data_IF_283523921363
#
_entry.id   IF_283523921363
#
_cell.length_a   1.000
_cell.length_b   1.000
_cell.length_c   1.000
_cell.angle_alpha   90.00
_cell.angle_beta   90.00
_cell.angle_gamma   90.00
#
_symmetry.space_group_name_H-M   'P 1'
#
loop_
_entity.id
_entity.type
_entity.pdbx_description
1 polymer ?
#
# COMPACT_ATOMS: atom_id res chain seq x y z
N UNK A 1 24.31 0.20 -2.52
CA UNK A 1 23.03 0.44 -3.32
C UNK A 1 21.98 0.49 -2.78
N UNK A 2 21.16 2.36 -2.75
CA UNK A 2 20.29 2.10 -1.37
C UNK A 2 19.27 1.70 -2.56
N UNK A 3 18.63 0.76 -2.05
CA UNK A 3 17.13 0.03 -2.75
C UNK A 3 16.09 1.26 -2.36
N UNK A 4 15.82 1.90 -3.64
CA UNK A 4 14.79 2.49 -3.59
C UNK A 4 13.41 1.94 -3.64
N UNK A 5 13.03 1.81 -2.85
CA UNK A 5 11.65 1.00 -2.90
C UNK A 5 10.77 1.69 -2.74
N UNK A 6 9.85 1.84 -3.54
CA UNK A 6 8.68 2.58 -3.65
C UNK A 6 7.47 1.79 -3.02
N UNK A 7 6.76 2.43 -2.06
CA UNK A 7 5.85 1.25 -1.43
C UNK A 7 4.60 1.74 -1.85
N UNK A 8 3.23 0.89 -2.49
CA UNK A 8 2.11 1.67 -2.63
C UNK A 8 1.23 1.23 -1.52
N UNK A 9 0.27 2.11 -1.18
CA UNK A 9 -0.75 1.39 0.38
C UNK A 9 -2.33 1.52 -0.80
N UNK A 10 -2.87 1.46 0.06
CA UNK A 10 -4.87 1.06 -0.39
C UNK A 10 -5.05 2.11 0.71
N UNK A 11 -5.83 3.20 0.78
CA UNK A 11 -6.60 4.17 1.37
C UNK A 11 -7.81 3.48 1.36
N UNK A 12 -8.35 2.42 2.10
CA UNK A 12 -10.04 2.50 2.50
C UNK A 12 -10.62 3.63 3.39
N UNK A 13 -11.51 3.42 2.52
CA UNK A 13 -12.97 5.09 3.51
C UNK A 13 -13.18 3.90 4.89
N UNK A 14 -13.20 4.15 6.10
CA UNK A 14 -14.41 3.61 7.07
C UNK A 14 -15.49 2.47 6.26
N UNK A 15 -16.34 3.33 5.55
CA UNK A 15 -17.01 2.99 5.23
C UNK A 15 -17.28 2.06 3.52
N UNK A 16 -16.67 1.69 3.71
CA UNK A 16 -15.54 0.96 1.96
C UNK A 16 -16.97 -0.13 1.89
N UNK A 17 -16.78 -0.70 3.15
CA UNK A 17 -17.70 -2.35 3.27
C UNK A 17 -19.40 -1.78 2.85
N UNK A 18 -19.58 -0.49 3.84
CA UNK A 18 -21.20 -0.17 3.38
C UNK A 18 -21.45 0.39 2.36
N UNK A 19 -20.72 0.50 1.18
CA UNK A 19 -20.82 0.92 -0.23
C UNK A 19 -21.63 -0.01 -0.73
N UNK A 20 -22.97 0.64 -1.57
CA UNK A 20 -24.19 -0.06 -2.01
C UNK A 20 -23.77 -1.21 -2.85
N UNK A 21 -22.53 -0.53 -3.77
CA UNK A 21 -21.80 -1.82 -5.14
C UNK A 21 -20.87 -2.50 -4.15
N UNK A 22 -20.45 -2.35 -3.43
CA UNK A 22 -19.93 -3.53 -2.58
C UNK A 22 -20.57 -4.86 -1.60
N UNK A 23 -21.80 -3.64 -1.03
CA UNK A 23 -22.87 -4.57 -0.01
C UNK A 23 -23.64 -5.62 -1.49
N UNK A 24 -24.19 -5.42 -2.61
CA UNK A 24 -24.62 -5.86 -3.45
C UNK A 24 -23.56 -7.08 -4.27
N UNK A 25 -22.49 -6.59 -3.93
CA UNK A 25 -21.70 -7.52 -4.74
C UNK A 25 -21.06 -8.74 -4.07
N UNK A 26 -21.34 -8.41 -2.47
CA UNK A 26 -20.91 -9.36 -0.88
C UNK A 26 -22.45 -10.46 -0.98
N UNK A 27 -23.33 -9.54 -1.48
CA UNK A 27 -24.80 -10.35 -1.54
C UNK A 27 -24.83 -11.65 -2.38
N UNK A 28 -23.91 -11.08 -3.17
CA UNK A 28 -23.90 -12.94 -4.68
C UNK A 28 -23.39 -14.05 -3.85
N UNK A 29 -24.00 -14.78 -4.62
CA UNK A 29 -23.31 -16.39 -4.44
C UNK A 29 -21.57 -16.16 -4.38
N UNK A 30 -20.68 -16.51 -3.81
CA UNK A 30 -19.13 -16.46 -3.84
C UNK A 30 -19.22 -14.75 -3.87
N UNK A 31 -19.63 -14.26 -3.28
CA UNK A 31 -19.44 -12.41 -3.19
C UNK A 31 -18.49 -11.97 -2.10
N UNK A 32 -18.26 -12.63 -1.53
CA UNK A 32 -16.99 -12.80 -0.33
C UNK A 32 -15.43 -12.92 -1.28
N UNK A 33 -15.59 -13.93 -2.10
CA UNK A 33 -14.26 -13.89 -2.84
C UNK A 33 -14.52 -13.00 -3.79
N UNK A 34 -15.38 -12.45 -4.65
CA UNK A 34 -15.23 -11.41 -5.37
C UNK A 34 -14.51 -10.10 -4.82
N UNK A 35 -15.56 -9.76 -3.54
CA UNK A 35 -14.76 -8.96 -2.92
C UNK A 35 -12.90 -8.92 -2.91
N UNK A 36 -12.77 -10.36 -2.17
CA UNK A 36 -11.35 -10.56 -2.00
C UNK A 36 -10.68 -10.18 -3.67
N UNK A 37 -11.16 -10.60 -4.28
CA UNK A 37 -10.50 -10.96 -5.93
C UNK A 37 -10.55 -9.04 -5.80
N UNK A 38 -11.34 -8.45 -6.23
CA UNK A 38 -11.67 -6.87 -6.04
C UNK A 38 -10.35 -6.54 -5.40
N UNK A 39 -10.00 -6.77 -3.96
CA UNK A 39 -9.25 -5.88 -3.28
C UNK A 39 -7.57 -6.19 -3.98
N UNK A 40 -7.49 -7.67 -4.34
CA UNK A 40 -6.32 -7.74 -5.17
C UNK A 40 -5.69 -7.18 -6.44
N UNK A 41 -6.93 -6.83 -6.80
CA UNK A 41 -6.96 -6.42 -7.76
C UNK A 41 -6.32 -4.67 -7.69
N UNK A 42 -7.52 -3.88 -7.03
CA UNK A 42 -6.86 -2.33 -6.51
C UNK A 42 -5.11 -2.57 -6.15
N UNK A 43 -5.04 -3.14 -5.36
CA UNK A 43 -3.62 -3.24 -5.74
C UNK A 43 -2.46 -3.36 -6.89
N UNK A 44 -3.03 -4.35 -7.39
CA UNK A 44 -1.94 -4.55 -8.60
C UNK A 44 -2.15 -3.06 -9.33
N UNK A 45 -3.12 -2.36 -9.49
CA UNK A 45 -3.57 -1.80 -10.56
C UNK A 45 -2.87 -0.02 -9.87
N UNK A 46 -1.90 -0.24 -8.46
CA UNK A 46 -1.95 1.29 -8.24
C UNK A 46 -0.41 1.88 -8.90
N UNK A 47 0.52 0.41 -9.33
CA UNK A 47 1.97 0.87 -10.51
C UNK A 47 1.54 1.42 -10.94
N UNK A 48 0.45 1.42 -11.84
CA UNK A 48 0.13 1.58 -13.05
C UNK A 48 -0.99 2.89 -12.92
N UNK A 49 -1.49 3.55 -11.46
CA UNK A 49 -2.23 4.65 -11.70
C UNK A 49 -3.41 4.13 -12.05
N UNK A 50 -3.96 2.45 -11.52
CA UNK A 50 -5.56 2.10 -11.85
C UNK A 50 -5.22 1.60 -12.95
N UNK A 51 -4.29 1.04 -13.57
CA UNK A 51 -4.91 0.36 -14.88
C UNK A 51 -4.23 -0.96 -14.43
N UNK A 52 -4.82 -2.38 -15.18
CA UNK A 52 -4.33 -3.46 -14.66
C UNK A 52 -3.36 -3.64 -16.02
N UNK A 53 -2.20 -3.24 -16.07
CA UNK A 53 -1.03 -3.97 -16.62
C UNK A 53 0.10 -4.39 -16.49
N UNK A 54 0.58 -5.48 -16.97
CA UNK A 54 2.05 -5.88 -16.00
C UNK A 54 3.22 -5.05 -16.84
N UNK A 55 3.57 -4.40 -17.69
CA UNK A 55 3.47 -3.45 -17.89
C UNK A 55 3.44 -2.46 -19.11
N UNK A 56 4.06 -1.10 -19.54
CA UNK A 56 3.66 -0.14 -20.17
C UNK A 56 2.30 -0.69 -21.10
N UNK A 57 2.57 -1.78 -22.45
CA UNK A 57 2.06 -2.10 -23.22
C UNK A 57 1.31 -3.68 -23.10
N UNK A 58 1.10 -3.97 -21.81
CA UNK A 58 0.75 -5.95 -21.93
C UNK A 58 -0.57 -5.23 -21.08
N UNK A 59 -2.04 -5.38 -21.47
CA UNK A 59 -3.12 -5.34 -20.38
C UNK A 59 -3.14 -6.64 -19.27
N UNK A 60 -3.78 -7.41 -18.55
CA UNK A 60 -3.71 -8.21 -17.99
C UNK A 60 -4.94 -8.94 -18.80
N UNK A 61 -4.78 -10.08 -19.01
CA UNK A 61 -5.64 -10.89 -19.22
C UNK A 61 -6.75 -11.87 -18.38
N UNK A 62 -8.07 -11.87 -18.47
CA UNK A 62 -8.92 -13.13 -17.59
C UNK A 62 -7.76 -14.31 -16.52
N UNK A 63 -6.90 -15.15 -17.45
CA UNK A 63 -5.97 -15.87 -16.94
C UNK A 63 -4.63 -14.95 -16.48
N UNK A 64 -3.92 -14.11 -17.09
CA UNK A 64 -2.98 -13.77 -15.92
C UNK A 64 -3.65 -13.14 -14.35
N UNK A 65 -5.12 -12.59 -14.61
CA UNK A 65 -5.55 -12.42 -13.21
C UNK A 65 -5.97 -13.29 -12.20
N UNK A 66 -6.56 -14.77 -12.79
CA UNK A 66 -6.08 -15.65 -12.13
C UNK A 66 -5.30 -16.08 -11.14
N UNK A 67 -3.81 -16.08 -12.00
CA UNK A 67 -2.53 -16.78 -11.62
C UNK A 67 -2.05 -15.53 -10.82
N UNK A 68 -2.57 -14.16 -10.87
CA UNK A 68 -2.08 -13.36 -9.83
C UNK A 68 -3.19 -13.32 -8.34
N UNK A 69 -4.23 -13.56 -8.75
CA UNK A 69 -5.34 -13.98 -7.58
C UNK A 69 -4.84 -15.80 -6.80
N UNK A 70 -4.46 -16.63 -7.48
CA UNK A 70 -4.78 -17.63 -7.22
C UNK A 70 -5.88 -18.08 -7.35
N UNK A 71 -6.98 -18.26 -8.14
CA UNK A 71 -8.14 -18.36 -8.42
C UNK A 71 -8.28 -18.90 -9.98
N UNK A 72 -9.37 -19.89 -9.93
CA UNK A 72 -9.79 -20.45 -11.35
C UNK A 72 -10.39 -19.21 -12.25
N UNK A 73 -10.20 -19.44 -13.32
CA UNK A 73 -10.45 -18.87 -14.57
C UNK A 73 -11.99 -18.25 -14.79
N UNK A 74 -12.33 -19.47 -14.74
CA UNK A 74 -13.69 -19.24 -14.62
C UNK A 74 -14.32 -18.10 -13.59
N UNK A 75 -14.37 -18.35 -12.36
CA UNK A 75 -14.58 -17.18 -11.35
C UNK A 75 -14.02 -15.98 -11.50
N UNK A 76 -12.96 -15.68 -11.93
CA UNK A 76 -12.35 -14.81 -12.35
C UNK A 76 -12.99 -13.85 -13.30
N UNK A 77 -13.71 -14.65 -14.74
CA UNK A 77 -14.60 -13.97 -15.60
C UNK A 77 -15.68 -13.81 -15.29
N UNK A 78 -16.86 -14.37 -14.43
CA UNK A 78 -17.78 -14.49 -13.51
C UNK A 78 -17.56 -12.96 -12.93
N UNK A 79 -16.80 -12.68 -11.93
CA UNK A 79 -16.03 -11.58 -11.06
C UNK A 79 -15.74 -10.10 -11.76
N UNK A 80 -15.05 -10.46 -13.46
CA UNK A 80 -14.98 -9.11 -14.06
C UNK A 80 -15.98 -9.10 -14.64
N UNK A 81 -16.99 -9.66 -15.36
CA UNK A 81 -18.63 -9.62 -15.70
C UNK A 81 -19.02 -8.38 -15.21
N UNK A 82 -19.19 -8.76 -13.38
CA UNK A 82 -19.99 -8.26 -12.13
C UNK A 82 -19.43 -6.93 -11.97
N UNK A 83 -18.07 -6.92 -12.31
CA UNK A 83 -17.35 -5.39 -11.58
C UNK A 83 -17.78 -4.57 -12.94
N UNK A 84 -17.76 -5.00 -14.15
CA UNK A 84 -18.05 -4.22 -15.19
C UNK A 84 -19.66 -3.84 -14.89
N UNK A 85 -20.28 -4.26 -14.93
CA UNK A 85 -21.89 -4.24 -14.63
C UNK A 85 -21.83 -3.16 -13.26
N UNK A 86 -21.76 -3.18 -12.40
CA UNK A 86 -21.59 -2.66 -11.16
C UNK A 86 -20.61 -1.47 -11.31
N UNK A 87 -19.85 -0.60 -12.10
CA UNK A 87 -18.99 0.19 -12.42
C UNK A 87 -18.22 0.33 -11.77
N UNK A 88 -17.28 -0.52 -11.34
CA UNK A 88 -16.20 -0.63 -10.37
C UNK A 88 -15.08 -1.21 -11.23
N UNK A 89 -15.06 -1.66 -12.28
CA UNK A 89 -14.34 -1.88 -13.19
C UNK A 89 -14.73 -1.14 -14.78
N UNK A 90 -13.99 -0.53 -15.69
CA UNK A 90 -14.31 0.17 -17.36
C UNK A 90 -13.01 -0.74 -17.71
N UNK A 91 -13.75 -0.65 -19.05
CA UNK A 91 -12.52 -1.24 -20.50
C UNK A 91 -12.10 -0.20 -21.46
N UNK A 92 -10.76 0.34 -21.03
CA UNK A 92 -10.56 1.54 -22.08
C UNK A 92 -10.45 1.26 -23.39
N UNK A 93 -10.16 2.45 -24.32
CA UNK A 93 -10.02 1.61 -25.70
C UNK A 93 -9.48 0.55 -26.44
N UNK A 94 -8.27 1.19 -25.38
CA UNK A 94 -6.54 -0.42 -25.77
C UNK A 94 -7.22 -1.83 -24.99
N UNK A 95 -8.19 -1.90 -24.53
CA UNK A 95 -8.43 -3.19 -24.54
C UNK A 95 -8.18 -3.51 -22.90
N UNK A 96 -7.30 -3.03 -22.09
CA UNK A 96 -7.13 -2.45 -21.11
C UNK A 96 -8.10 -2.55 -19.87
N UNK A 97 -8.09 -3.01 -19.22
CA UNK A 97 -9.25 -2.98 -17.63
C UNK A 97 -8.41 -1.68 -16.54
N UNK A 98 -9.65 -1.14 -16.07
CA UNK A 98 -8.89 0.12 -15.31
C UNK A 98 -10.21 0.42 -14.18
N UNK A 99 -9.08 0.05 -12.71
CA UNK A 99 -10.18 -0.07 -11.56
C UNK A 99 -10.77 1.48 -11.48
N UNK A 100 -12.08 1.55 -11.10
CA UNK A 100 -12.80 2.61 -11.08
C UNK A 100 -12.60 3.22 -9.53
N UNK A 101 -12.75 4.37 -9.47
CA UNK A 101 -12.44 4.98 -7.89
C UNK A 101 -10.87 4.67 -7.35
N UNK A 102 -10.17 4.42 -8.36
CA UNK A 102 -8.78 4.04 -7.69
C UNK A 102 -7.94 5.42 -6.93
N UNK A 103 -8.08 6.49 -7.89
CA UNK A 103 -7.53 7.78 -7.43
C UNK A 103 -8.34 8.03 -5.92
N UNK A 104 -8.99 7.99 -5.78
CA UNK A 104 -9.83 7.99 -4.16
C UNK A 104 -9.31 7.24 -3.40
N UNK A 105 -8.77 6.08 -3.42
CA UNK A 105 -8.59 4.95 -2.80
C UNK A 105 -6.74 5.22 -2.77
N UNK A 106 -5.95 5.73 -3.63
CA UNK A 106 -4.54 6.10 -3.73
C UNK A 106 -4.45 7.47 -2.72
N UNK A 107 -3.76 7.39 -1.93
CA UNK A 107 -3.06 8.63 -1.38
C UNK A 107 -1.64 8.78 -1.90
N UNK A 108 -1.58 9.62 -2.11
CA UNK A 108 -0.44 10.00 -1.99
C UNK A 108 0.31 10.53 -0.94
N UNK A 109 1.33 9.57 -0.50
CA UNK A 109 1.69 9.74 0.92
C UNK A 109 3.07 10.60 0.06
N UNK A 110 3.15 11.67 0.40
CA UNK A 110 4.78 12.43 1.06
C UNK A 110 4.92 11.27 1.89
N UNK A 111 5.93 10.51 1.29
CA UNK A 111 7.68 9.38 1.78
C UNK A 111 7.30 10.39 3.36
N UNK A 112 6.81 9.69 4.34
CA UNK A 112 7.70 10.30 5.93
C UNK A 112 8.61 11.08 5.66
N UNK A 113 9.55 10.81 5.47
CA UNK A 113 10.92 11.60 4.56
C UNK A 113 10.39 12.67 3.88
N UNK A 114 9.56 12.96 3.11
CA UNK A 114 9.03 14.17 2.73
C UNK A 114 8.36 15.09 3.83
N UNK A 115 7.32 14.15 4.42
CA UNK A 115 6.49 15.15 5.69
C UNK A 115 7.53 15.37 6.22
N UNK A 116 8.47 15.14 7.04
CA UNK A 116 9.55 15.32 7.88
C UNK A 116 10.13 16.30 6.85
N UNK A 117 10.98 16.28 5.64
CA UNK A 117 11.35 17.04 4.70
C UNK A 117 11.09 18.30 5.11
N UNK A 118 9.45 18.65 4.77
CA UNK A 118 8.88 19.68 4.07
C UNK A 118 8.53 20.71 5.77
N UNK A 119 8.18 19.70 7.20
CA UNK A 119 8.40 20.33 8.06
C UNK A 119 9.86 20.85 8.61
N UNK A 120 11.14 20.31 8.49
CA UNK A 120 12.42 20.86 8.29
C UNK A 120 12.41 22.33 7.55
N UNK A 121 12.01 22.01 6.89
CA UNK A 121 12.32 23.40 5.64
C UNK A 121 11.52 24.88 6.08
N UNK A 122 10.17 23.94 6.68
CA UNK A 122 8.85 25.04 6.98
C UNK A 122 10.31 25.69 8.29
N UNK A 123 10.20 24.76 9.42
CA UNK A 123 10.92 25.65 10.84
C UNK A 123 12.06 26.27 9.94
N UNK A 124 12.93 25.75 9.11
CA UNK A 124 14.10 26.66 8.74
C UNK A 124 13.80 28.23 8.36
N UNK A 125 13.04 27.97 6.89
CA UNK A 125 12.14 29.34 7.03
C UNK A 125 11.72 30.07 7.65
N UNK A 126 11.38 29.37 8.62
CA UNK A 126 10.61 30.62 9.58
C UNK A 126 11.60 31.15 10.54
N UNK A 127 12.61 30.18 10.82
CA UNK A 127 14.04 30.65 11.86
C UNK A 127 14.56 32.08 10.62
N UNK A 128 14.78 31.52 9.44
CA UNK A 128 15.25 32.47 8.68
C UNK A 128 14.28 34.33 8.64
N UNK A 129 13.25 34.05 8.44
CA UNK A 129 12.24 35.10 8.95
C UNK A 129 12.18 36.04 10.15
N UNK A 130 12.52 35.22 11.60
CA UNK A 130 12.66 36.08 12.32
C UNK A 130 14.19 36.51 12.93
N UNK A 131 14.80 37.26 12.44
CA UNK A 131 15.93 37.85 12.53
C UNK A 131 16.54 37.90 14.07
N UNK A 132 17.31 36.24 14.41
CA UNK A 132 18.03 36.74 15.67
C UNK A 132 19.79 36.17 14.69
N UNK A 133 20.67 37.14 14.78
CA UNK A 133 22.16 36.60 15.08
C UNK A 133 22.62 36.16 15.80
N UNK A 134 23.12 34.69 15.98
CA UNK A 134 23.78 34.01 17.25
C UNK A 134 24.34 32.62 16.50
N UNK A 135 25.68 33.04 16.30
CA UNK A 135 26.50 32.06 15.73
C UNK A 135 26.90 30.77 16.60
N UNK A 136 25.71 29.67 16.13
CA UNK A 136 26.86 28.62 16.28
C UNK A 136 26.91 27.52 15.23
N UNK A 137 27.82 26.78 14.84
CA UNK A 137 27.47 26.30 14.01
C UNK A 137 27.21 24.71 15.27
N UNK A 138 25.97 24.56 14.88
CA UNK A 138 25.74 23.37 15.60
C UNK A 138 26.14 22.03 14.40
N UNK A 139 27.23 21.27 15.12
CA UNK A 139 27.48 20.29 14.12
C UNK A 139 26.47 19.37 13.74
N UNK A 140 26.28 18.88 12.47
CA UNK A 140 24.93 17.84 11.82
C UNK A 140 25.70 16.49 12.51
N UNK A 141 25.37 16.41 13.66
CA UNK A 141 24.94 15.39 14.57
C UNK A 141 23.81 14.29 13.94
N UNK A 142 23.77 13.01 13.46
CA UNK A 142 22.64 13.06 13.42
C UNK A 142 21.82 12.09 14.96
N UNK A 143 20.85 12.62 15.27
CA UNK A 143 20.41 11.84 16.02
C UNK A 143 20.70 10.69 16.68
N UNK A 144 20.78 10.51 17.70
CA UNK A 144 21.51 9.56 18.47
C UNK A 144 20.85 8.05 18.23
N UNK A 145 19.50 8.72 18.03
CA UNK A 145 18.06 7.30 17.70
C UNK A 145 18.06 6.68 16.49
N UNK A 146 18.43 7.20 15.91
CA UNK A 146 19.12 6.62 14.63
C UNK A 146 20.49 5.70 14.26
N UNK A 147 21.27 5.88 15.40
CA UNK A 147 22.58 5.22 15.65
C UNK A 147 22.26 3.96 16.17
N UNK A 148 21.38 4.51 17.31
CA UNK A 148 20.79 3.00 18.04
C UNK A 148 20.06 1.92 17.38
N UNK A 149 19.17 2.41 16.77
CA UNK A 149 18.71 1.28 15.58
C UNK A 149 19.35 0.89 14.68
N UNK A 150 19.92 1.47 13.93
CA UNK A 150 21.52 0.81 13.64
C UNK A 150 22.14 -0.18 14.11
N UNK A 151 22.83 0.17 15.51
CA UNK A 151 23.26 -0.48 16.04
C UNK A 151 22.31 -1.93 16.56
N UNK A 152 20.95 -2.13 16.89
CA UNK A 152 20.13 -2.94 17.25
C UNK A 152 19.91 -4.12 15.56
N UNK A 153 19.70 -2.93 14.56
CA UNK A 153 19.88 -3.61 13.32
C UNK A 153 21.05 -4.54 12.97
N UNK A 154 22.55 -4.16 13.47
CA UNK A 154 23.71 -4.76 13.04
C UNK A 154 23.69 -5.47 14.26
N UNK A 155 22.94 -5.85 15.43
CA UNK A 155 23.11 -7.10 15.92
C UNK A 155 22.22 -8.13 15.66
N UNK A 156 21.16 -7.78 15.29
CA UNK A 156 19.82 -8.83 14.41
C UNK A 156 20.64 -9.45 13.21
N UNK A 157 21.77 -8.52 12.47
CA UNK A 157 22.45 -9.32 11.36
C UNK A 157 23.49 -10.26 11.97
N UNK A 158 24.33 -9.75 13.10
CA UNK A 158 25.54 -10.83 13.41
C UNK A 158 24.98 -12.15 13.90
N UNK A 159 23.99 -12.41 14.07
CA UNK A 159 23.50 -13.42 14.77
C UNK A 159 24.01 -14.40 15.77
N UNK A 160 23.89 -13.52 17.13
CA UNK A 160 24.28 -13.68 18.51
C UNK A 160 23.14 -14.46 19.02
N UNK A 161 22.92 -15.66 19.30
CA UNK A 161 22.36 -16.52 20.36
C UNK A 161 21.24 -15.82 21.38
N UNK A 162 20.22 -16.04 21.12
CA UNK A 162 19.18 -16.27 22.26
C UNK A 162 19.03 -15.58 24.00
N UNK A 163 18.25 -15.77 24.56
CA UNK A 163 16.24 -15.29 24.13
C UNK A 163 15.50 -14.19 25.32
N UNK A 164 14.87 -13.65 24.57
CA UNK A 164 13.81 -13.46 25.49
C UNK A 164 12.74 -14.15 25.47
N UNK A 165 12.30 -14.95 27.01
CA UNK A 165 11.41 -15.50 27.34
C UNK A 165 9.99 -14.66 27.26
N UNK A 166 9.10 -14.98 26.70
CA UNK A 166 7.71 -14.91 27.11
C UNK A 166 6.88 -16.14 26.99
N UNK A 167 6.80 -16.49 27.60
CA UNK A 167 6.47 -18.15 27.88
C UNK A 167 4.76 -17.22 28.27
N UNK A 168 3.98 -17.63 26.97
CA UNK A 168 2.73 -17.80 26.32
C UNK A 168 2.33 -19.02 27.72
N UNK A 169 0.82 -18.89 28.24
CA UNK A 169 0.32 -19.83 29.15
C UNK A 169 -0.53 -20.70 28.06
N UNK A 170 -0.21 -21.72 28.24
CA UNK A 170 -1.02 -23.37 27.75
C UNK A 170 -2.45 -22.77 28.13
N UNK A 171 -3.25 -22.50 26.85
CA UNK A 171 -4.74 -22.44 26.90
C UNK A 171 -4.80 -23.85 26.84
N UNK A 172 -5.20 -24.94 28.19
CA UNK A 172 -5.48 -26.19 28.13
C UNK A 172 -7.02 -25.87 27.91
N UNK A 173 -7.40 -26.80 26.38
CA UNK A 173 -8.33 -27.06 26.30
C UNK A 173 -9.37 -28.08 26.29
N UNK A 174 -9.74 -28.55 27.23
CA UNK A 174 -10.73 -29.43 27.90
C UNK A 174 -11.62 -30.19 26.87
#
# INVERSE_FOLDING_TARGET
>A
MSDNRKYYYLKLKENYFDDDSIVLLESMQDGILYSYILLKLYLKSLKHGGKLQLDENIPYTPQMIATLTRQQVGTVERALKIYLQLGLVEVMANGAYYMSNIELLSGQSSTEGERKKQARMALQAQKKRGGQMGGHLSDIHPPEIEKEIELEIERVRKGTDRPLLWTLPKCDFV
#
